data_IF_694432326778
#
_entry.id   IF_694432326778
#
_cell.length_a   1.000
_cell.length_b   1.000
_cell.length_c   1.000
_cell.angle_alpha   90.00
_cell.angle_beta   90.00
_cell.angle_gamma   90.00
#
_symmetry.space_group_name_H-M   'P 1'
#
loop_
_entity.id
_entity.type
_entity.pdbx_description
1 polymer ?
#
# COMPACT_ATOMS: atom_id res chain seq x y z
N UNK A 1 -0.95 -10.71 -37.84
CA UNK A 1 -0.77 -12.22 -37.91
C UNK A 1 -2.16 -12.27 -37.24
N UNK A 2 -2.76 -13.01 -37.94
CA UNK A 2 -4.45 -13.25 -37.70
C UNK A 2 -4.97 -14.49 -36.67
N UNK A 3 -3.33 -15.15 -36.84
CA UNK A 3 -4.33 -16.55 -35.70
C UNK A 3 -2.76 -16.24 -34.56
N UNK A 4 -3.44 -16.75 -33.37
CA UNK A 4 -3.14 -17.00 -32.11
C UNK A 4 -3.01 -18.41 -31.85
N UNK A 5 -1.93 -19.01 -31.69
CA UNK A 5 -2.03 -20.59 -30.93
C UNK A 5 -1.51 -20.18 -29.58
N UNK A 6 -2.33 -20.63 -28.65
CA UNK A 6 -2.03 -21.16 -27.54
C UNK A 6 -1.42 -22.28 -27.07
N UNK A 7 -0.53 -22.26 -26.61
CA UNK A 7 0.12 -23.76 -25.79
C UNK A 7 0.00 -23.41 -24.24
N UNK A 8 -0.43 -24.22 -23.50
CA UNK A 8 -0.30 -24.42 -21.96
C UNK A 8 0.43 -25.56 -21.13
N UNK A 9 1.35 -25.48 -20.50
CA UNK A 9 2.19 -25.83 -19.93
C UNK A 9 2.20 -25.87 -18.43
N UNK A 10 2.13 -27.24 -17.94
CA UNK A 10 1.54 -27.47 -16.61
C UNK A 10 3.22 -27.94 -16.20
N UNK A 11 3.13 -27.14 -14.90
CA UNK A 11 4.91 -27.58 -14.33
C UNK A 11 4.40 -28.76 -12.83
N UNK A 12 5.62 -30.01 -13.28
CA UNK A 12 5.55 -31.08 -12.19
C UNK A 12 5.02 -30.62 -10.95
N UNK A 13 4.62 -31.24 -9.96
CA UNK A 13 3.60 -31.34 -8.73
C UNK A 13 5.15 -30.72 -7.77
N UNK A 14 6.13 -31.47 -8.15
CA UNK A 14 7.43 -31.30 -7.26
C UNK A 14 8.42 -29.84 -7.36
N UNK A 15 7.72 -29.11 -8.54
CA UNK A 15 8.02 -27.31 -8.79
C UNK A 15 6.99 -26.75 -8.81
N UNK A 16 5.43 -27.06 -8.47
CA UNK A 16 4.31 -26.35 -8.41
C UNK A 16 4.78 -24.66 -7.64
N UNK A 17 5.87 -23.89 -7.10
CA UNK A 17 6.07 -22.91 -6.73
C UNK A 17 6.00 -21.48 -7.75
N UNK A 18 5.60 -20.59 -7.46
CA UNK A 18 6.14 -19.09 -7.98
C UNK A 18 7.19 -18.76 -8.35
N UNK A 19 8.49 -19.07 -7.94
CA UNK A 19 9.77 -19.00 -8.15
C UNK A 19 9.95 -19.93 -9.25
N UNK A 20 9.82 -21.28 -9.30
CA UNK A 20 9.93 -22.20 -10.60
C UNK A 20 8.76 -21.62 -11.53
N UNK A 21 7.49 -21.05 -11.67
CA UNK A 21 7.38 -20.84 -12.79
C UNK A 21 8.00 -19.44 -13.29
N UNK A 22 8.38 -18.28 -12.46
CA UNK A 22 8.95 -17.22 -13.08
C UNK A 22 10.27 -17.59 -13.36
N UNK A 23 11.17 -18.21 -13.13
CA UNK A 23 12.25 -18.91 -13.61
C UNK A 23 12.24 -19.90 -14.89
N UNK A 24 11.23 -20.48 -14.94
CA UNK A 24 11.10 -21.20 -16.81
C UNK A 24 10.34 -20.11 -17.65
N UNK A 25 9.27 -19.12 -17.02
CA UNK A 25 9.11 -17.41 -18.10
C UNK A 25 10.26 -16.90 -18.35
N UNK A 26 11.18 -16.74 -17.54
CA UNK A 26 12.43 -16.08 -18.08
C UNK A 26 13.60 -17.08 -18.59
N UNK A 27 13.90 -18.08 -18.47
CA UNK A 27 14.30 -18.79 -19.71
C UNK A 27 13.62 -19.13 -20.72
N UNK A 28 12.65 -19.31 -20.87
CA UNK A 28 11.57 -19.14 -22.09
C UNK A 28 11.93 -17.73 -22.87
N UNK A 29 12.05 -16.64 -22.27
CA UNK A 29 12.46 -15.40 -23.11
C UNK A 29 13.80 -14.94 -23.47
N UNK A 30 14.79 -15.72 -22.65
CA UNK A 30 16.05 -15.73 -22.91
C UNK A 30 16.55 -16.63 -23.83
N UNK A 31 15.76 -17.76 -23.78
CA UNK A 31 16.12 -18.26 -25.20
C UNK A 31 15.78 -18.37 -26.41
N UNK A 32 14.07 -17.84 -26.05
CA UNK A 32 13.51 -17.86 -27.64
C UNK A 32 13.35 -16.77 -27.79
N UNK A 33 14.22 -15.54 -27.56
CA UNK A 33 14.16 -13.97 -28.28
C UNK A 33 13.48 -13.64 -29.35
N UNK A 34 13.21 -14.25 -30.56
CA UNK A 34 12.75 -13.61 -31.79
C UNK A 34 11.54 -14.39 -32.11
N UNK A 35 11.05 -15.50 -31.07
CA UNK A 35 9.87 -16.16 -31.38
C UNK A 35 8.14 -15.42 -31.42
N UNK A 36 8.33 -13.94 -30.42
CA UNK A 36 7.18 -13.37 -30.40
C UNK A 36 6.35 -13.93 -29.33
N UNK A 37 6.88 -14.12 -28.49
CA UNK A 37 5.65 -15.52 -27.80
C UNK A 37 5.52 -14.73 -26.18
N UNK A 38 4.31 -14.11 -26.47
CA UNK A 38 3.44 -13.55 -25.05
C UNK A 38 3.47 -14.27 -23.90
N UNK A 39 4.21 -14.78 -23.60
CA UNK A 39 4.70 -15.88 -22.30
C UNK A 39 3.48 -15.35 -20.83
N UNK A 40 2.99 -16.09 -20.63
CA UNK A 40 1.94 -15.43 -19.24
C UNK A 40 1.88 -16.86 -17.91
N UNK A 41 2.23 -16.41 -16.99
CA UNK A 41 2.20 -17.59 -15.77
C UNK A 41 0.94 -17.27 -14.96
N UNK A 42 0.61 -17.82 -13.86
CA UNK A 42 -0.11 -18.02 -13.00
C UNK A 42 -0.31 -16.24 -11.93
N UNK A 43 0.66 -15.67 -11.74
CA UNK A 43 1.14 -14.51 -10.95
C UNK A 43 1.05 -13.57 -12.41
N UNK A 44 1.07 -13.66 -13.61
CA UNK A 44 0.98 -12.31 -14.70
C UNK A 44 -0.13 -13.00 -15.60
N UNK A 45 -1.73 -13.46 -15.60
CA UNK A 45 -2.22 -13.61 -16.13
C UNK A 45 -2.63 -12.57 -17.08
N UNK A 46 -2.73 -11.51 -16.28
CA UNK A 46 -3.34 -9.88 -16.91
C UNK A 46 -2.48 -8.74 -16.10
N UNK A 47 -1.47 -7.99 -16.53
CA UNK A 47 -1.03 -7.33 -15.65
C UNK A 47 -1.73 -6.33 -15.31
N UNK A 48 -3.31 -5.75 -15.48
CA UNK A 48 -4.01 -5.28 -14.94
C UNK A 48 -4.88 -5.73 -13.66
N UNK A 49 -5.19 -7.10 -13.49
CA UNK A 49 -5.50 -7.70 -12.37
C UNK A 49 -4.33 -8.09 -11.30
N UNK A 50 -3.03 -8.05 -11.88
CA UNK A 50 -2.08 -8.20 -11.26
C UNK A 50 -1.64 -7.07 -10.67
N UNK A 51 -1.79 -5.81 -10.74
CA UNK A 51 -2.07 -4.18 -10.71
C UNK A 51 -2.77 -4.15 -9.41
N UNK A 52 -4.41 -4.76 -9.93
CA UNK A 52 -5.41 -4.80 -8.79
C UNK A 52 -5.08 -5.16 -7.64
N UNK A 53 -4.68 -6.36 -7.64
CA UNK A 53 -4.34 -7.11 -6.58
C UNK A 53 -3.16 -7.22 -5.77
N UNK A 54 -2.08 -6.55 -6.32
CA UNK A 54 -0.96 -5.74 -5.77
C UNK A 54 -1.54 -4.85 -4.78
N UNK A 55 -2.40 -3.90 -5.27
CA UNK A 55 -2.89 -2.29 -4.59
C UNK A 55 -3.83 -3.38 -3.56
N UNK A 56 -4.69 -4.23 -4.07
CA UNK A 56 -5.37 -4.26 -2.66
C UNK A 56 -4.51 -5.43 -1.57
N UNK A 57 -3.51 -6.40 -2.05
CA UNK A 57 -2.88 -6.26 -0.89
C UNK A 57 -2.11 -5.50 0.08
N UNK A 58 -1.58 -3.86 -0.55
CA UNK A 58 -0.74 -3.32 -0.03
C UNK A 58 -1.82 -2.51 0.93
N UNK A 59 -3.37 -2.00 0.18
CA UNK A 59 -4.23 -1.87 1.17
C UNK A 59 -4.55 -2.41 2.73
N UNK A 60 -4.60 -3.62 2.47
CA UNK A 60 -4.62 -4.61 3.68
C UNK A 60 -3.59 -4.83 4.63
N UNK A 61 -2.52 -4.65 3.75
CA UNK A 61 -1.00 -4.37 4.77
C UNK A 61 -1.18 -3.23 5.77
N UNK A 62 -1.62 -2.24 5.02
CA UNK A 62 -1.51 -0.41 5.57
C UNK A 62 -2.37 -0.93 6.61
N UNK A 63 -3.91 -1.43 6.55
CA UNK A 63 -4.99 -1.74 7.34
C UNK A 63 -4.73 -2.38 8.24
N UNK A 64 -3.76 -3.49 8.11
CA UNK A 64 -3.10 -4.63 9.44
C UNK A 64 -2.54 -3.97 10.20
N UNK A 65 -1.53 -2.66 9.93
CA UNK A 65 -0.29 -2.39 10.23
C UNK A 65 -0.87 -1.00 11.15
N UNK A 66 -2.14 -0.41 10.60
CA UNK A 66 -2.75 0.54 11.34
C UNK A 66 -3.68 -0.13 12.46
N UNK A 67 -4.14 -0.65 12.54
CA UNK A 67 -4.94 -1.99 13.39
C UNK A 67 -4.11 -2.29 14.19
N UNK A 68 -2.63 -2.85 14.22
CA UNK A 68 -1.73 -3.30 15.18
C UNK A 68 -1.11 -2.03 15.69
N UNK A 69 -0.80 -0.49 15.10
CA UNK A 69 -0.22 0.59 16.09
C UNK A 69 -1.54 0.77 16.72
N UNK A 70 -3.01 0.92 16.30
CA UNK A 70 -4.05 1.72 16.88
C UNK A 70 -4.33 0.44 18.32
N UNK A 71 -3.88 -0.58 18.14
CA UNK A 71 -3.63 -1.76 19.48
C UNK A 71 -2.88 -1.52 20.06
N UNK A 72 -1.51 -1.12 19.22
CA UNK A 72 -0.33 -1.11 20.32
C UNK A 72 -0.68 0.09 21.06
N UNK A 73 -1.00 1.40 20.66
CA UNK A 73 -1.59 2.26 21.72
C UNK A 73 -2.39 1.91 22.88
N UNK A 74 -3.49 1.36 22.34
CA UNK A 74 -4.04 1.03 23.27
C UNK A 74 -3.45 -0.08 24.48
N UNK A 75 -3.08 -0.87 24.06
CA UNK A 75 -2.17 -2.00 24.94
C UNK A 75 -1.30 -0.56 25.94
N UNK A 76 -0.63 0.20 25.33
CA UNK A 76 0.37 0.86 26.18
C UNK A 76 -0.55 1.87 27.19
N UNK A 77 -1.95 2.23 27.24
CA UNK A 77 -2.47 2.87 27.83
C UNK A 77 -3.33 2.16 28.88
N UNK A 78 -4.02 1.03 28.59
CA UNK A 78 -4.47 0.25 29.54
C UNK A 78 -3.63 -0.34 30.43
N UNK A 79 -2.19 -0.52 29.85
CA UNK A 79 -1.25 -1.18 30.82
C UNK A 79 -0.77 0.70 31.92
N UNK A 80 -0.80 1.47 31.30
CA UNK A 80 -0.43 2.77 32.02
C UNK A 80 -1.68 2.89 33.33
N UNK A 81 -2.53 2.99 32.64
CA UNK A 81 -3.83 3.40 33.81
C UNK A 81 -4.05 1.89 34.55
N UNK A 82 -3.48 0.52 34.39
CA UNK A 82 -3.81 -0.40 34.91
C UNK A 82 -2.56 -0.35 36.04
N UNK A 83 -1.28 -0.09 36.04
CA UNK A 83 -0.28 0.36 36.58
C UNK A 83 -0.48 1.69 38.06
N UNK A 84 -0.96 2.65 36.89
CA UNK A 84 -1.64 3.68 38.30
C UNK A 84 -2.53 3.16 39.29
N UNK A 85 -3.39 2.93 39.16
CA UNK A 85 -4.25 2.43 39.51
C UNK A 85 -3.60 1.29 41.09
N UNK A 86 -2.63 0.35 40.37
CA UNK A 86 -1.87 -0.52 41.22
C UNK A 86 -0.53 0.15 42.06
N UNK A 87 -0.49 1.48 41.72
CA UNK A 87 0.50 2.03 42.56
C UNK A 87 0.79 2.10 44.16
N UNK A 88 0.01 1.97 44.98
CA UNK A 88 0.04 1.69 46.54
C UNK A 88 0.43 0.32 46.45
N UNK A 89 -0.39 -0.48 45.80
CA UNK A 89 0.15 -1.71 46.02
C UNK A 89 1.41 -2.60 45.70
N UNK A 90 1.95 -1.69 44.50
CA UNK A 90 3.78 -1.73 44.04
C UNK A 90 4.46 -1.19 45.23
N UNK A 91 3.73 0.23 45.72
CA UNK A 91 4.89 0.60 46.79
C UNK A 91 4.99 -0.64 47.79
N UNK A 92 3.70 -0.81 48.37
CA UNK A 92 3.80 -1.81 49.46
C UNK A 92 4.55 -3.48 49.44
N UNK A 93 4.43 -3.40 47.89
CA UNK A 93 5.34 -4.92 47.77
C UNK A 93 6.78 -4.33 48.09
N UNK A 94 7.55 -3.03 47.34
CA UNK A 94 8.58 -3.14 47.31
C UNK A 94 9.21 -2.58 49.30
N UNK A 95 7.61 -2.11 49.85
CA UNK A 95 8.09 -1.78 51.09
C UNK A 95 8.50 -2.93 51.99
N UNK A 96 7.78 -4.59 51.60
CA UNK A 96 7.93 -5.72 52.19
C UNK A 96 9.11 -6.20 51.32
N UNK A 97 10.25 -5.70 50.56
CA UNK A 97 11.39 -5.84 50.09
C UNK A 97 11.47 -6.58 48.70
N UNK A 98 10.42 -6.38 48.03
CA UNK A 98 10.54 -6.88 46.44
C UNK A 98 11.53 -5.62 45.70
N UNK A 99 12.12 -6.87 44.64
CA UNK A 99 12.89 -5.67 44.41
C UNK A 99 12.14 -4.99 42.85
N UNK A 100 12.59 -4.13 42.62
CA UNK A 100 11.91 -3.34 40.86
C UNK A 100 11.26 -4.39 39.90
N UNK A 101 12.50 -5.23 39.99
CA UNK A 101 12.65 -6.46 38.44
C UNK A 101 11.24 -7.55 38.76
N UNK A 102 11.19 -7.92 40.11
CA UNK A 102 10.40 -9.08 40.80
C UNK A 102 8.62 -7.81 40.34
N UNK A 103 8.77 -6.90 40.60
CA UNK A 103 7.12 -6.27 40.31
C UNK A 103 7.38 -6.28 38.14
N UNK A 104 8.54 -5.69 37.72
CA UNK A 104 8.30 -5.91 36.73
C UNK A 104 8.15 -7.04 35.65
N UNK A 105 8.78 -8.35 36.43
CA UNK A 105 8.43 -9.63 35.75
C UNK A 105 7.29 -10.10 36.23
N UNK A 106 6.31 -9.34 37.29
CA UNK A 106 4.81 -10.12 37.85
C UNK A 106 3.81 -8.93 36.86
N UNK A 107 3.93 -7.77 36.40
CA UNK A 107 2.99 -7.13 35.70
C UNK A 107 3.42 -7.51 33.88
N UNK A 108 4.62 -8.26 33.99
CA UNK A 108 4.76 -8.28 32.24
C UNK A 108 4.08 -9.39 32.38
N UNK A 109 4.20 -10.37 32.93
CA UNK A 109 3.48 -11.60 32.90
C UNK A 109 1.97 -11.56 32.84
N UNK A 110 1.87 -10.93 33.31
CA UNK A 110 0.02 -10.69 33.26
C UNK A 110 -0.38 -10.14 32.19
N UNK A 111 0.61 -8.84 31.72
CA UNK A 111 0.29 -8.56 30.24
C UNK A 111 0.36 -9.19 28.77
N UNK A 112 1.91 -10.37 29.39
CA UNK A 112 2.05 -11.25 28.69
C UNK A 112 0.63 -12.42 28.08
N UNK A 113 0.16 -13.09 29.58
CA UNK A 113 -0.55 -13.73 29.63
C UNK A 113 -2.17 -13.42 28.78
N UNK A 114 -2.71 -11.77 28.92
CA UNK A 114 -3.37 -11.41 28.56
C UNK A 114 -3.76 -10.96 27.15
N UNK A 115 -2.17 -10.74 26.39
CA UNK A 115 -1.70 -11.10 25.04
C UNK A 115 -1.71 -11.88 24.36
N UNK A 116 -1.50 -13.64 25.10
CA UNK A 116 -1.43 -14.54 24.71
C UNK A 116 -3.03 -14.95 24.00
N UNK A 117 -3.93 -14.90 25.44
CA UNK A 117 -5.30 -15.45 25.29
C UNK A 117 -6.10 -14.05 24.29
N UNK A 118 -5.53 -13.11 24.23
CA UNK A 118 -6.17 -11.87 23.72
C UNK A 118 -5.81 -12.31 22.26
N UNK A 119 -4.46 -12.63 21.65
CA UNK A 119 -3.74 -13.09 20.03
C UNK A 119 -4.51 -14.68 19.61
N UNK A 120 -4.72 -15.40 21.02
CA UNK A 120 -5.66 -16.81 20.78
C UNK A 120 -6.91 -16.72 20.03
N UNK A 121 -8.00 -15.52 20.68
CA UNK A 121 -9.37 -15.44 20.36
C UNK A 121 -8.92 -14.83 19.33
N UNK A 122 -7.71 -13.75 18.85
CA UNK A 122 -7.49 -13.15 17.62
C UNK A 122 -7.49 -13.92 16.19
N UNK A 123 -6.90 -14.94 16.41
CA UNK A 123 -6.25 -16.16 15.82
C UNK A 123 -7.11 -17.20 15.37
N UNK A 124 -8.12 -17.41 16.31
CA UNK A 124 -9.69 -18.17 16.53
C UNK A 124 -10.37 -17.18 15.28
N UNK A 125 -10.67 -16.12 15.48
CA UNK A 125 -11.78 -15.69 14.82
C UNK A 125 -11.12 -15.04 12.99
N UNK A 126 -9.60 -15.04 13.37
CA UNK A 126 -9.10 -15.06 11.96
C UNK A 126 -9.27 -16.09 10.84
N UNK A 127 -8.77 -17.20 11.44
CA UNK A 127 -9.37 -18.51 11.14
C UNK A 127 -10.38 -19.03 10.59
N UNK A 128 -11.59 -18.35 11.33
CA UNK A 128 -13.37 -18.30 10.94
C UNK A 128 -13.35 -17.78 9.51
N UNK A 129 -13.19 -16.56 9.45
CA UNK A 129 -13.58 -15.20 8.59
C UNK A 129 -13.23 -15.98 6.81
N UNK A 130 -12.59 -16.34 6.78
CA UNK A 130 -12.56 -17.09 5.42
C UNK A 130 -13.56 -17.79 5.21
N UNK A 131 -14.24 -18.89 5.87
CA UNK A 131 -15.53 -19.31 5.81
C UNK A 131 -16.11 -18.87 6.20
N UNK A 132 -16.95 -17.99 6.98
CA UNK A 132 -17.89 -17.00 6.85
C UNK A 132 -18.11 -16.37 5.85
N UNK A 133 -16.87 -15.75 4.98
CA UNK A 133 -16.95 -14.89 3.55
C UNK A 133 -17.49 -15.41 2.62
N UNK A 134 -16.89 -16.82 2.68
CA UNK A 134 -17.18 -17.73 1.29
C UNK A 134 -18.68 -18.10 1.62
N UNK A 135 -19.29 -18.60 2.74
CA UNK A 135 -20.75 -18.61 3.42
C UNK A 135 -21.31 -17.15 2.79
N UNK A 136 -21.16 -16.23 3.38
CA UNK A 136 -21.93 -15.15 2.97
C UNK A 136 -22.27 -15.20 2.11
N UNK A 137 -21.40 -14.75 1.06
CA UNK A 137 -20.82 -13.94 -0.50
C UNK A 137 -20.48 -14.50 -1.22
N UNK A 138 -20.14 -16.17 -1.34
CA UNK A 138 -19.69 -17.01 -1.76
C UNK A 138 -20.78 -17.39 -3.66
N UNK A 139 -22.00 -16.84 -3.38
CA UNK A 139 -22.60 -16.81 -4.19
C UNK A 139 -23.01 -15.87 -5.41
N UNK A 140 -22.21 -14.46 -4.97
CA UNK A 140 -22.01 -13.37 -5.63
C UNK A 140 -21.00 -12.95 -6.21
N UNK A 141 -19.78 -13.58 -5.51
CA UNK A 141 -18.69 -13.63 -5.87
C UNK A 141 -18.47 -14.66 -7.27
N UNK A 142 -17.87 -13.93 -8.75
CA UNK A 142 -18.58 -15.01 -9.95
C UNK A 142 -16.71 -16.17 -9.68
N UNK A 143 -15.77 -16.02 -8.77
CA UNK A 143 -14.33 -16.76 -8.49
C UNK A 143 -14.16 -17.77 -7.68
N UNK A 144 -14.20 -18.80 -7.61
CA UNK A 144 -14.21 -19.85 -6.53
C UNK A 144 -13.14 -19.66 -5.22
N UNK A 145 -13.66 -19.43 -4.32
CA UNK A 145 -13.38 -18.94 -3.03
C UNK A 145 -12.99 -20.37 -2.40
N UNK A 146 -11.69 -20.86 -2.53
CA UNK A 146 -11.38 -22.10 -1.72
C UNK A 146 -10.73 -21.88 -0.32
N UNK A 147 -12.12 -21.36 1.16
CA UNK A 147 -11.34 -21.32 2.22
C UNK A 147 -10.40 -22.28 2.77
N UNK A 148 -8.90 -22.23 3.04
CA UNK A 148 -8.42 -22.77 3.29
C UNK A 148 -7.51 -21.82 4.98
N UNK A 149 -6.93 -23.18 6.05
CA UNK A 149 -6.37 -22.31 6.92
C UNK A 149 -5.11 -22.52 6.76
N UNK A 150 -4.05 -21.20 6.72
CA UNK A 150 -2.63 -21.33 6.29
C UNK A 150 -1.89 -21.30 7.93
N UNK A 151 -1.54 -22.20 8.60
CA UNK A 151 -1.14 -22.19 9.94
C UNK A 151 0.30 -21.21 10.05
N UNK A 152 1.19 -20.87 9.47
CA UNK A 152 1.79 -20.01 9.21
C UNK A 152 1.46 -18.65 9.17
N UNK A 153 0.75 -18.07 9.04
CA UNK A 153 -0.30 -16.53 8.88
C UNK A 153 -0.81 -16.49 10.23
N UNK A 154 -1.11 -17.73 11.17
CA UNK A 154 -1.70 -17.60 12.36
C UNK A 154 -0.87 -17.18 13.04
N UNK A 155 0.16 -18.04 13.17
CA UNK A 155 1.54 -18.05 13.62
C UNK A 155 2.50 -16.86 13.95
N UNK A 156 2.07 -16.12 12.84
CA UNK A 156 2.70 -14.94 12.38
C UNK A 156 1.53 -13.37 12.92
N UNK A 157 0.61 -14.06 12.84
CA UNK A 157 -0.23 -12.85 13.39
C UNK A 157 -0.01 -12.85 14.99
N UNK A 158 0.10 -14.12 15.53
CA UNK A 158 0.59 -13.60 16.91
C UNK A 158 1.84 -13.56 17.18
N UNK A 159 2.76 -13.18 16.71
CA UNK A 159 3.65 -12.99 16.81
C UNK A 159 3.63 -11.67 16.81
N UNK A 160 2.86 -11.14 15.58
CA UNK A 160 2.76 -9.47 15.52
C UNK A 160 2.39 -9.49 17.19
N UNK A 161 1.01 -9.56 17.25
CA UNK A 161 -0.22 -9.74 18.73
C UNK A 161 1.03 -9.47 19.90
N UNK A 162 1.86 -10.15 20.14
CA UNK A 162 2.45 -10.89 21.13
C UNK A 162 4.04 -9.88 21.26
N UNK A 163 4.07 -9.42 19.85
CA UNK A 163 5.39 -8.70 19.62
C UNK A 163 5.11 -6.71 20.39
N UNK A 164 3.90 -6.49 19.66
CA UNK A 164 3.05 -5.45 19.66
C UNK A 164 2.87 -5.08 21.11
N UNK A 165 2.15 -6.09 22.09
CA UNK A 165 1.91 -6.17 23.29
C UNK A 165 3.24 -5.89 24.21
N UNK A 166 4.30 -6.41 24.36
CA UNK A 166 5.84 -6.33 24.37
C UNK A 166 6.29 -4.91 23.82
N UNK A 167 6.26 -4.25 22.64
CA UNK A 167 6.69 -3.17 22.27
C UNK A 167 6.18 -2.11 23.19
N UNK A 168 4.66 -2.00 23.48
CA UNK A 168 3.78 -1.05 24.16
C UNK A 168 3.80 -1.09 25.57
N UNK A 169 3.67 -2.40 26.21
CA UNK A 169 3.65 -2.31 27.81
C UNK A 169 5.30 -2.13 28.58
N UNK A 170 6.51 -1.95 27.52
CA UNK A 170 7.59 -2.49 28.08
C UNK A 170 7.79 -0.69 28.84
N UNK A 171 7.57 0.28 28.26
CA UNK A 171 7.95 1.64 28.54
C UNK A 171 6.97 2.24 29.96
N UNK A 172 5.70 1.87 29.81
CA UNK A 172 4.86 2.11 31.17
C UNK A 172 5.41 1.06 32.21
N UNK A 173 5.82 0.03 32.07
CA UNK A 173 5.95 -1.00 32.92
C UNK A 173 7.38 -1.15 33.68
N UNK A 174 8.54 -0.21 32.37
CA UNK A 174 10.08 0.42 33.14
C UNK A 174 9.81 1.35 33.96
N UNK A 175 8.83 2.04 34.01
CA UNK A 175 8.35 3.77 34.43
C UNK A 175 8.03 3.18 36.37
N UNK A 176 7.24 1.81 35.95
CA UNK A 176 6.61 1.38 37.77
C UNK A 176 7.55 0.24 37.90
N UNK A 177 8.98 -0.18 37.56
CA UNK A 177 10.52 -0.22 37.59
C UNK A 177 10.27 0.63 39.20
N UNK A 178 10.78 1.67 39.11
CA UNK A 178 11.59 2.87 39.70
C UNK A 178 10.25 3.57 40.38
N UNK A 179 8.98 2.94 40.88
CA UNK A 179 7.89 3.81 42.29
C UNK A 179 8.84 3.66 43.52
N UNK A 180 8.94 4.66 44.26
CA UNK A 180 9.52 4.97 45.34
C UNK A 180 8.43 4.29 46.41
N UNK A 181 9.22 3.49 47.57
CA UNK A 181 8.33 3.22 48.48
C UNK A 181 7.60 3.77 49.53
N UNK A 182 8.24 5.36 49.22
CA UNK A 182 7.43 7.17 49.63
C UNK A 182 6.19 7.16 48.87
N UNK A 183 5.98 7.04 47.85
CA UNK A 183 4.56 6.80 47.38
C UNK A 183 3.39 6.74 48.07
N UNK A 184 3.67 5.34 49.01
CA UNK A 184 2.60 5.14 50.30
C UNK A 184 2.29 6.51 50.97
N UNK A 185 2.97 6.72 50.98
CA UNK A 185 3.21 8.51 52.42
C UNK A 185 2.98 9.91 51.55
N UNK A 186 3.62 9.93 50.18
CA UNK A 186 2.71 11.11 50.02
C UNK A 186 2.12 11.33 48.53
N UNK A 187 0.55 10.41 48.42
CA UNK A 187 0.20 9.87 47.14
C UNK A 187 -0.20 11.66 46.46
N UNK A 188 -0.11 12.53 46.74
CA UNK A 188 -0.14 13.39 45.56
C UNK A 188 0.61 15.15 45.48
N UNK A 189 1.83 14.68 46.02
CA UNK A 189 2.65 16.31 46.20
C UNK A 189 3.90 16.26 44.56
N UNK A 190 4.25 14.64 44.30
CA UNK A 190 5.29 15.08 43.41
C UNK A 190 5.09 14.11 42.72
N UNK A 191 4.46 13.81 41.38
CA UNK A 191 5.03 13.08 40.28
C UNK A 191 5.99 13.15 39.50
N UNK A 192 7.28 13.09 39.82
CA UNK A 192 8.79 13.25 39.40
C UNK A 192 8.53 12.40 38.13
N UNK A 193 8.54 13.05 36.94
CA UNK A 193 8.75 12.15 35.85
C UNK A 193 10.02 12.03 35.76
N UNK A 194 10.15 9.98 36.07
CA UNK A 194 11.47 9.83 35.79
C UNK A 194 11.49 9.14 34.23
N UNK A 195 12.23 8.50 33.64
CA UNK A 195 12.38 8.33 32.60
C UNK A 195 12.73 7.08 33.10
N UNK A 196 12.58 5.57 32.36
CA UNK A 196 12.67 4.52 32.68
C UNK A 196 14.16 4.43 32.72
N UNK A 197 14.57 3.54 33.37
CA UNK A 197 16.14 2.98 33.01
C UNK A 197 16.38 2.72 31.98
N UNK A 198 17.98 3.04 31.49
CA UNK A 198 18.39 3.00 30.09
C UNK A 198 18.47 1.55 29.63
N UNK A 199 18.38 0.68 31.03
CA UNK A 199 18.12 -0.56 30.32
C UNK A 199 16.87 -1.20 29.56
N UNK A 200 15.76 -0.49 30.15
CA UNK A 200 14.67 -0.63 29.82
C UNK A 200 13.79 0.41 28.88
N UNK A 201 14.68 1.39 28.39
CA UNK A 201 14.66 2.22 27.02
C UNK A 201 14.62 1.27 25.91
N UNK A 202 16.81 0.71 26.07
CA UNK A 202 16.77 0.16 25.32
C UNK A 202 16.40 -1.35 24.84
N UNK A 203 15.55 -1.96 25.65
CA UNK A 203 14.68 -3.13 25.86
C UNK A 203 13.28 -2.77 24.86
N UNK A 204 12.78 -1.72 24.97
CA UNK A 204 11.49 -1.10 24.23
C UNK A 204 12.10 -0.45 22.61
N UNK A 205 13.09 -0.11 23.16
CA UNK A 205 13.84 0.26 21.57
C UNK A 205 13.89 -0.62 20.60
N UNK A 206 14.67 -2.07 21.16
CA UNK A 206 14.91 -3.44 20.30
C UNK A 206 13.46 -3.87 20.00
N UNK A 207 12.66 -4.20 20.89
CA UNK A 207 11.15 -4.66 21.14
C UNK A 207 10.60 -3.63 19.50
N UNK A 208 10.49 -2.37 19.50
CA UNK A 208 9.96 -1.55 18.49
C UNK A 208 10.31 -2.14 17.25
N UNK A 209 11.93 -2.22 17.29
CA UNK A 209 12.90 -2.23 15.95
C UNK A 209 12.65 -3.68 15.63
N UNK A 210 12.52 -4.92 16.53
CA UNK A 210 12.15 -6.13 15.64
C UNK A 210 10.99 -6.11 15.32
N UNK A 211 9.67 -5.18 16.22
CA UNK A 211 8.18 -5.00 15.36
C UNK A 211 8.72 -4.28 13.66
N UNK A 212 9.27 -3.29 14.10
CA UNK A 212 9.09 -2.75 12.76
C UNK A 212 9.92 -3.54 11.67
N UNK A 213 10.96 -4.54 12.09
CA UNK A 213 12.00 -5.13 10.82
C UNK A 213 10.92 -6.53 10.68
N UNK A 214 10.34 -6.94 11.82
CA UNK A 214 9.30 -8.23 11.44
C UNK A 214 8.28 -7.56 10.46
N UNK A 215 7.42 -6.73 10.43
CA UNK A 215 6.10 -5.65 9.11
C UNK A 215 7.23 -5.51 8.23
N UNK A 216 8.37 -5.11 7.70
CA UNK A 216 9.27 -4.68 6.80
C UNK A 216 9.52 -6.20 6.41
N UNK A 217 10.33 -6.97 6.82
CA UNK A 217 10.94 -7.90 6.28
C UNK A 217 9.81 -9.16 5.38
N UNK A 218 8.24 -9.47 6.42
CA UNK A 218 7.59 -9.91 5.93
C UNK A 218 6.22 -9.66 5.34
N UNK A 219 6.14 -8.37 4.67
CA UNK A 219 5.32 -7.40 3.71
C UNK A 219 5.74 -8.09 2.85
N UNK A 220 4.21 -8.30 2.07
CA UNK A 220 4.14 -8.34 0.44
C UNK A 220 4.92 -7.26 -0.50
N UNK A 221 5.10 -5.66 -0.18
CA UNK A 221 5.61 -5.51 -0.41
C UNK A 221 6.35 -4.74 0.02
N UNK A 222 7.68 -4.36 0.27
CA UNK A 222 8.51 -3.79 1.55
C UNK A 222 8.86 -2.05 1.35
N UNK A 223 8.47 -2.13 0.08
CA UNK A 223 8.67 -0.30 0.22
C UNK A 223 6.96 0.35 0.77
N UNK A 224 6.26 -0.07 0.80
CA UNK A 224 4.78 0.03 1.27
C UNK A 224 5.17 -0.24 2.90
N UNK A 225 5.46 -0.72 3.12
CA UNK A 225 5.80 -1.16 4.67
C UNK A 225 6.56 -0.28 5.64
N UNK A 226 7.96 -0.01 4.89
CA UNK A 226 9.04 0.68 5.09
C UNK A 226 8.14 2.33 4.93
N UNK A 227 7.75 2.72 4.31
CA UNK A 227 6.81 3.95 3.92
C UNK A 227 5.75 4.01 4.98
N UNK A 228 4.67 2.81 5.47
CA UNK A 228 4.11 3.13 6.25
C UNK A 228 4.82 3.50 7.63
N UNK A 229 5.95 2.42 7.87
CA UNK A 229 6.82 2.49 9.32
C UNK A 229 7.20 3.95 9.66
N UNK A 230 7.95 4.26 8.48
CA UNK A 230 8.28 5.79 8.58
C UNK A 230 7.07 7.12 8.65
N UNK A 231 6.30 6.99 8.12
CA UNK A 231 4.89 7.60 8.39
C UNK A 231 4.59 7.30 9.70
N UNK A 232 4.31 6.17 10.12
CA UNK A 232 3.92 5.94 11.38
C UNK A 232 4.62 6.64 12.74
N UNK A 233 6.01 6.51 12.81
CA UNK A 233 6.86 7.36 13.53
C UNK A 233 6.75 8.97 13.29
N UNK A 234 6.47 9.25 12.47
CA UNK A 234 6.38 10.40 11.96
C UNK A 234 4.96 11.23 12.78
N UNK A 235 4.21 10.58 12.33
CA UNK A 235 2.46 10.48 12.84
C UNK A 235 2.66 10.53 14.80
N UNK A 236 3.17 9.50 15.07
CA UNK A 236 3.36 9.41 16.87
C UNK A 236 4.27 10.68 17.39
N UNK A 237 5.49 10.97 16.24
CA UNK A 237 5.84 12.16 17.08
C UNK A 237 5.08 13.98 16.61
N UNK A 238 4.32 13.79 15.94
CA UNK A 238 3.65 14.68 15.23
C UNK A 238 2.61 15.25 16.48
N UNK A 239 2.13 13.81 16.58
CA UNK A 239 0.97 13.85 18.19
C UNK A 239 1.13 14.45 19.18
N UNK A 240 2.69 13.64 19.30
CA UNK A 240 3.53 14.73 20.58
C UNK A 240 3.86 15.68 20.29
N UNK A 241 4.38 16.43 19.40
CA UNK A 241 4.29 17.55 18.92
C UNK A 241 3.33 18.66 19.46
N UNK A 242 2.37 18.11 19.02
CA UNK A 242 0.79 19.06 19.15
C UNK A 242 0.40 18.30 20.49
N UNK A 243 0.07 17.67 21.27
CA UNK A 243 0.05 17.21 22.20
C UNK A 243 1.27 18.19 23.27
N UNK A 244 2.26 18.46 22.99
CA UNK A 244 3.01 19.20 23.95
C UNK A 244 3.23 20.68 23.26
N UNK A 245 2.77 21.13 22.16
CA UNK A 245 2.03 22.32 21.92
C UNK A 245 0.66 22.82 22.42
N UNK A 246 0.09 22.00 22.53
CA UNK A 246 -1.56 22.35 23.51
C UNK A 246 -1.15 22.96 24.97
N UNK A 247 -0.04 22.14 25.41
CA UNK A 247 -0.06 22.38 27.05
C UNK A 247 1.26 23.31 27.02
N UNK A 248 1.62 24.13 26.16
CA UNK A 248 2.63 25.39 25.97
C UNK A 248 1.84 26.45 25.72
N UNK A 249 0.69 26.52 24.76
CA UNK A 249 -0.27 27.16 24.66
C UNK A 249 -0.76 27.50 25.94
N UNK A 250 -1.63 26.37 26.58
CA UNK A 250 -2.42 26.06 27.96
C UNK A 250 -1.52 27.13 28.96
N UNK A 251 -0.02 26.71 28.95
CA UNK A 251 0.72 27.38 29.87
C UNK A 251 0.62 28.63 29.82
N UNK A 252 1.01 29.42 28.44
CA UNK A 252 0.58 30.67 28.48
C UNK A 252 -0.28 31.39 28.10
N UNK A 253 -1.33 30.90 28.43
CA UNK A 253 -2.70 31.55 28.34
C UNK A 253 -3.12 32.50 29.03
N UNK A 254 -3.69 33.66 28.82
CA UNK A 254 -3.87 34.37 30.24
C UNK A 254 -4.88 33.81 30.86
N UNK A 255 -4.80 34.53 31.89
CA UNK A 255 -5.19 33.82 33.30
C UNK A 255 -7.06 34.17 33.20
N UNK A 256 -7.85 33.16 33.07
CA UNK A 256 -9.19 33.05 33.35
C UNK A 256 -9.85 33.93 34.68
N UNK A 257 -10.57 35.06 34.67
CA UNK A 257 -11.05 35.41 35.89
C UNK A 257 -11.71 34.44 36.50
N UNK A 258 -12.21 33.48 36.03
CA UNK A 258 -13.37 32.64 36.54
C UNK A 258 -11.69 31.19 37.57
N UNK A 259 -12.43 31.11 38.56
CA UNK A 259 -11.89 30.11 39.24
C UNK A 259 -12.40 28.43 38.56
N UNK A 260 -12.95 28.03 37.89
CA UNK A 260 -13.45 26.98 37.14
C UNK A 260 -12.64 26.90 35.84
N UNK A 261 -12.47 27.90 35.05
CA UNK A 261 -11.68 28.27 34.16
C UNK A 261 -10.03 28.28 34.66
N UNK A 262 -9.76 28.47 35.58
CA UNK A 262 -8.47 28.36 35.30
C UNK A 262 -7.91 26.93 35.93
N UNK A 263 -8.90 26.50 36.61
CA UNK A 263 -8.78 25.04 37.28
C UNK A 263 -8.70 24.07 35.57
N UNK A 264 -9.77 24.18 35.21
CA UNK A 264 -9.53 23.28 33.91
C UNK A 264 -8.52 23.80 33.06
N UNK A 265 -8.30 24.98 32.73
CA UNK A 265 -6.97 25.09 32.00
C UNK A 265 -5.57 24.57 32.46
N UNK A 266 -5.28 24.45 33.69
CA UNK A 266 -4.47 24.25 34.76
C UNK A 266 -4.03 22.94 34.10
N UNK A 267 -5.02 22.01 34.30
CA UNK A 267 -5.39 20.81 34.34
C UNK A 267 -4.53 20.17 33.11
N UNK A 268 -4.48 20.67 32.09
CA UNK A 268 -4.11 20.26 30.40
C UNK A 268 -2.68 20.33 30.75
N UNK A 269 -1.85 21.65 31.29
CA UNK A 269 -0.32 21.67 31.44
C UNK A 269 0.27 21.21 32.95
N UNK A 270 -0.92 20.67 33.97
CA UNK A 270 0.23 20.38 34.68
C UNK A 270 0.61 18.74 34.74
N UNK A 271 2.06 18.55 35.50
CA UNK A 271 2.73 17.18 35.74
C UNK A 271 1.83 16.31 36.11
N UNK A 272 1.88 15.22 34.78
CA UNK A 272 0.79 14.21 34.83
C UNK A 272 -0.39 14.50 34.76
N UNK A 273 -0.86 15.65 33.84
CA UNK A 273 -1.78 16.11 33.04
C UNK A 273 -2.28 14.59 31.52
N UNK A 274 -3.30 14.30 31.56
CA UNK A 274 -3.65 13.39 30.74
C UNK A 274 -3.83 13.99 29.13
N UNK A 275 -3.77 14.96 29.23
CA UNK A 275 -3.99 15.51 27.92
C UNK A 275 -2.65 14.67 26.64
N UNK A 276 -1.19 14.68 26.99
CA UNK A 276 -0.40 14.29 25.86
C UNK A 276 -0.83 12.35 25.50
N UNK A 277 -1.59 11.64 26.48
CA UNK A 277 -2.42 10.25 26.34
C UNK A 277 -3.74 10.67 25.58
N UNK A 278 -4.04 11.58 25.81
CA UNK A 278 -5.74 11.48 24.97
C UNK A 278 -5.56 11.93 23.78
N UNK A 279 -4.79 12.96 23.67
CA UNK A 279 -4.32 13.85 22.34
C UNK A 279 -3.19 12.13 21.36
N UNK A 280 -2.33 11.68 22.00
CA UNK A 280 -1.84 10.52 21.38
C UNK A 280 -3.44 9.28 20.71
N UNK A 281 -4.05 8.99 21.91
CA UNK A 281 -5.08 7.70 21.75
C UNK A 281 -6.22 8.57 20.77
N UNK A 282 -6.41 9.52 21.09
CA UNK A 282 -7.66 10.10 19.96
C UNK A 282 -6.87 10.64 18.35
N UNK A 283 -5.75 11.26 18.86
CA UNK A 283 -5.51 11.39 17.40
C UNK A 283 -5.14 10.60 16.74
N UNK A 284 -4.60 9.29 17.40
CA UNK A 284 -4.30 7.88 16.41
C UNK A 284 -5.47 7.25 15.67
N UNK A 285 -6.60 7.44 16.33
CA UNK A 285 -7.94 6.98 16.14
C UNK A 285 -8.52 7.58 14.99
N UNK A 286 -8.52 8.78 14.95
CA UNK A 286 -9.35 9.85 13.91
C UNK A 286 -8.19 9.58 12.76
N UNK A 287 -6.82 9.71 13.07
CA UNK A 287 -5.71 9.07 11.58
C UNK A 287 -6.31 8.12 11.48
N UNK A 288 -6.26 6.92 11.81
CA UNK A 288 -6.71 5.37 11.33
C UNK A 288 -8.18 5.72 10.54
N UNK A 289 -9.25 6.51 11.07
CA UNK A 289 -10.58 6.62 10.61
C UNK A 289 -10.03 7.46 9.48
N UNK A 290 -9.60 8.61 9.06
CA UNK A 290 -9.29 9.32 8.37
C UNK A 290 -8.74 8.84 7.13
N UNK A 291 -7.58 7.83 7.40
CA UNK A 291 -7.03 6.80 6.44
C UNK A 291 -7.90 6.11 5.78
N UNK A 292 -8.43 5.32 6.27
CA UNK A 292 -9.50 4.76 5.88
C UNK A 292 -10.49 5.16 5.23
N UNK A 293 -10.86 6.50 5.24
CA UNK A 293 -12.03 6.91 4.37
C UNK A 293 -11.21 7.57 3.34
N UNK A 294 -10.07 7.75 3.12
CA UNK A 294 -9.26 8.48 2.19
C UNK A 294 -9.47 7.52 1.19
N UNK A 295 -8.75 5.89 1.80
CA UNK A 295 -8.10 4.90 0.67
C UNK A 295 -9.81 4.52 0.42
N UNK A 296 -10.92 4.51 0.99
CA UNK A 296 -11.87 4.24 0.06
C UNK A 296 -12.48 5.40 -0.67
N UNK A 297 -12.11 6.47 -0.52
CA UNK A 297 -12.28 7.29 -1.57
C UNK A 297 -11.79 7.75 -2.94
N UNK A 298 -10.23 7.07 -2.39
CA UNK A 298 -9.25 6.63 -3.21
C UNK A 298 -9.41 5.51 -4.38
N UNK A 299 -10.31 4.78 -3.61
CA UNK A 299 -10.14 3.99 -4.48
C UNK A 299 -11.66 3.56 -5.38
N UNK A 300 -12.61 4.17 -4.44
CA UNK A 300 -13.93 5.02 -5.40
C UNK A 300 -13.77 5.39 -6.81
N UNK A 301 -12.59 6.57 -6.60
CA UNK A 301 -12.86 6.91 -7.71
C UNK A 301 -11.17 6.84 -8.60
N UNK A 302 -10.90 5.46 -8.34
CA UNK A 302 -10.29 4.67 -9.06
C UNK A 302 -10.78 4.21 -10.23
N UNK A 303 -12.03 3.50 -9.27
CA UNK A 303 -12.87 2.59 -10.06
C UNK A 303 -14.24 3.37 -10.99
N UNK A 304 -14.59 4.65 -10.33
CA UNK A 304 -15.72 5.23 -11.30
C UNK A 304 -14.47 6.68 -12.58
N UNK A 305 -13.14 6.67 -12.26
CA UNK A 305 -13.02 7.30 -13.14
C UNK A 305 -11.71 6.36 -14.61
N UNK A 306 -11.96 5.05 -14.39
CA UNK A 306 -12.22 4.38 -15.58
C UNK A 306 -12.99 3.84 -16.31
N UNK A 307 -14.35 4.62 -15.98
CA UNK A 307 -15.72 4.46 -17.51
C UNK A 307 -15.20 5.92 -17.90
N UNK A 308 -15.28 6.15 -18.83
CA UNK A 308 -15.11 7.20 -19.34
C UNK A 308 -17.10 7.68 -20.05
N UNK A 309 -17.35 8.42 -19.28
CA UNK A 309 -18.57 8.90 -20.12
C UNK A 309 -19.19 9.11 -21.34
N UNK A 310 -17.56 9.25 -22.08
CA UNK A 310 -17.50 9.57 -23.48
C UNK A 310 -16.99 8.09 -24.24
N UNK A 311 -16.92 6.95 -23.73
CA UNK A 311 -16.40 5.83 -24.78
C UNK A 311 -17.57 6.11 -26.10
N UNK A 312 -17.16 5.62 -27.24
CA UNK A 312 -17.68 5.24 -28.13
C UNK A 312 -18.72 4.04 -28.03
N UNK A 313 -20.12 4.64 -28.22
CA UNK A 313 -20.67 3.38 -27.90
C UNK A 313 -20.33 2.04 -28.99
N UNK A 314 -20.16 2.31 -30.15
CA UNK A 314 -19.72 0.99 -31.47
C UNK A 314 -17.87 1.34 -31.65
N UNK A 315 -16.82 0.37 -32.10
CA UNK A 315 -15.75 0.95 -32.52
C UNK A 315 -15.87 -0.22 -34.08
N UNK A 316 -16.04 0.08 -35.23
CA UNK A 316 -15.58 -0.75 -36.12
C UNK A 316 -14.21 -0.74 -36.35
N UNK A 317 -13.61 -1.65 -36.65
CA UNK A 317 -12.19 -2.12 -36.52
C UNK A 317 -12.30 -3.06 -38.16
N UNK A 318 -11.02 -2.67 -38.87
CA UNK A 318 -10.44 -3.43 -40.15
C UNK A 318 -11.46 -3.04 -41.63
N UNK A 319 -12.37 -2.01 -41.47
CA UNK A 319 -12.66 -1.35 -42.88
C UNK A 319 -11.88 -0.93 -43.68
N UNK A 320 -12.03 -2.01 -44.89
CA UNK A 320 -11.40 -1.67 -45.97
C UNK A 320 -11.13 0.17 -46.47
N UNK A 321 -9.64 0.61 -47.27
CA UNK A 321 -10.16 1.92 -47.25
C UNK A 321 -10.85 2.78 -48.67
N UNK A 322 -10.86 1.32 -49.28
CA UNK A 322 -12.39 1.64 -50.41
C UNK A 322 -13.76 1.38 -50.18
N UNK A 323 -13.61 1.00 -48.99
CA UNK A 323 -15.10 0.72 -48.33
C UNK A 323 -15.47 2.08 -47.45
N UNK A 324 -14.65 2.86 -46.11
CA UNK A 324 -14.54 3.60 -45.76
C UNK A 324 -15.71 4.75 -45.79
N UNK A 325 -15.79 5.21 -47.16
CA UNK A 325 -16.91 6.67 -47.53
C UNK A 325 -18.19 5.55 -47.44
N UNK A 326 -18.48 4.33 -48.57
CA UNK A 326 -19.58 4.06 -48.34
C UNK A 326 -20.36 3.17 -46.94
N UNK A 327 -19.51 2.92 -46.10
CA UNK A 327 -19.49 3.08 -44.68
C UNK A 327 -20.36 4.31 -43.88
N UNK A 328 -19.14 5.44 -43.91
CA UNK A 328 -19.16 6.67 -43.44
C UNK A 328 -20.93 7.00 -43.90
N UNK A 329 -21.23 6.97 -45.26
CA UNK A 329 -22.53 7.43 -45.43
C UNK A 329 -23.36 6.68 -45.32
N UNK A 330 -23.12 5.44 -44.78
CA UNK A 330 -24.41 4.30 -44.24
C UNK A 330 -24.74 4.42 -42.98
N UNK A 331 -23.57 5.02 -42.17
CA UNK A 331 -23.69 5.01 -40.66
C UNK A 331 -24.52 6.37 -40.69
N UNK A 332 -24.48 7.55 -41.35
CA UNK A 332 -24.75 9.32 -41.58
C UNK A 332 -26.42 8.69 -42.22
N UNK A 333 -26.54 7.53 -42.18
CA UNK A 333 -27.94 7.39 -43.19
C UNK A 333 -28.42 6.76 -41.80
N UNK A 334 -28.14 6.09 -41.26
CA UNK A 334 -29.17 5.45 -40.11
C UNK A 334 -28.85 6.10 -38.86
N UNK A 335 -28.09 6.89 -38.32
CA UNK A 335 -27.73 7.46 -36.94
C UNK A 335 -27.30 8.68 -37.30
N UNK A 336 -28.59 10.10 -38.12
CA UNK A 336 -27.90 11.54 -38.36
C UNK A 336 -27.54 12.02 -37.32
N UNK A 337 -27.22 11.73 -36.36
CA UNK A 337 -27.00 13.05 -35.08
C UNK A 337 -25.57 12.00 -34.17
N UNK A 338 -25.10 10.73 -35.20
CA UNK A 338 -24.26 10.48 -34.35
C UNK A 338 -22.39 10.84 -34.65
N UNK A 339 -22.02 11.45 -34.27
CA UNK A 339 -20.55 11.48 -33.86
C UNK A 339 -19.44 10.41 -34.66
N UNK A 340 -19.42 10.38 -36.21
CA UNK A 340 -18.48 9.60 -36.79
C UNK A 340 -16.70 10.14 -36.83
N UNK A 341 -16.14 9.53 -36.30
CA UNK A 341 -14.96 9.35 -36.22
C UNK A 341 -13.96 8.47 -36.86
N UNK A 342 -13.26 9.14 -38.03
CA UNK A 342 -12.50 8.23 -38.69
C UNK A 342 -11.19 8.38 -38.67
N UNK A 343 -10.40 7.49 -38.30
CA UNK A 343 -8.91 6.99 -37.72
C UNK A 343 -8.14 6.23 -38.56
N UNK A 344 -7.19 6.87 -39.51
CA UNK A 344 -6.66 5.74 -40.36
C UNK A 344 -5.32 4.45 -39.74
N UNK A 345 -5.68 3.54 -40.23
CA UNK A 345 -4.79 2.64 -39.19
C UNK A 345 -3.84 1.55 -40.41
N UNK A 346 -2.56 1.28 -40.06
CA UNK A 346 -1.92 0.60 -40.49
C UNK A 346 -1.12 -0.53 -39.42
N UNK A 347 -1.19 -1.91 -39.84
CA UNK A 347 -0.28 -2.54 -38.80
C UNK A 347 1.44 -2.51 -39.26
N UNK A 348 1.85 -1.90 -37.95
CA UNK A 348 3.69 -2.25 -38.34
C UNK A 348 3.64 -2.55 -36.66
N UNK A 349 5.16 -3.30 -37.01
CA UNK A 349 5.86 -3.43 -35.75
C UNK A 349 7.40 -2.95 -35.83
N UNK A 350 7.74 -2.56 -34.56
CA UNK A 350 8.48 -1.67 -34.08
C UNK A 350 10.48 -3.17 -34.14
N UNK A 351 10.89 -2.97 -34.96
CA UNK A 351 12.31 -3.74 -35.42
C UNK A 351 13.19 -3.07 -34.68
N UNK A 352 13.78 -2.22 -34.78
CA UNK A 352 14.98 -1.26 -34.28
C UNK A 352 14.21 -0.08 -33.65
N UNK A 353 14.76 0.48 -32.41
CA UNK A 353 15.08 1.82 -32.17
C UNK A 353 16.56 1.99 -31.33
N UNK A 354 16.68 3.46 -31.75
CA UNK A 354 18.04 4.07 -31.74
C UNK A 354 19.02 3.07 -31.84
N UNK A 355 18.84 2.40 -33.25
CA UNK A 355 19.81 1.64 -33.94
C UNK A 355 20.57 0.07 -32.75
N UNK A 356 19.39 -0.08 -32.09
CA UNK A 356 19.06 -1.52 -31.85
C UNK A 356 18.12 -1.97 -31.67
N UNK A 357 18.51 -3.26 -31.97
CA UNK A 357 17.65 -4.41 -32.47
C UNK A 357 16.39 -4.10 -31.37
N UNK A 358 15.07 -4.50 -31.61
CA UNK A 358 13.84 -4.75 -30.43
C UNK A 358 14.78 -5.79 -29.37
N UNK A 359 14.87 -6.92 -29.87
CA UNK A 359 15.74 -7.92 -28.26
C UNK A 359 16.27 -7.33 -27.81
N UNK A 360 16.81 -6.48 -27.87
CA UNK A 360 18.47 -6.07 -27.11
C UNK A 360 18.01 -5.04 -26.52
N UNK A 361 16.72 -4.38 -26.93
CA UNK A 361 16.09 -3.34 -26.13
C UNK A 361 15.74 -3.76 -24.59
N UNK A 362 15.74 -2.84 -23.90
CA UNK A 362 15.12 -3.12 -22.44
C UNK A 362 14.49 -2.43 -21.77
N UNK A 363 12.72 -2.26 -22.70
CA UNK A 363 12.08 -1.29 -22.17
C UNK A 363 11.97 -1.69 -20.78
N UNK A 364 10.93 -0.74 -20.37
CA UNK A 364 10.10 -0.58 -19.16
C UNK A 364 8.87 -2.29 -19.14
N UNK A 365 8.46 -2.22 -18.49
CA UNK A 365 7.63 -2.85 -17.85
C UNK A 365 6.28 -2.40 -18.90
N UNK A 366 6.03 -0.86 -18.33
CA UNK A 366 4.93 -0.68 -19.19
C UNK A 366 4.57 -0.49 -20.71
N UNK A 367 6.34 -0.85 -21.19
CA UNK A 367 6.67 -0.63 -22.65
C UNK A 367 6.84 -1.54 -23.60
N UNK A 368 7.14 -3.03 -23.13
CA UNK A 368 7.46 -3.69 -22.80
C UNK A 368 6.50 -4.44 -24.32
N UNK A 369 5.44 -4.83 -23.94
CA UNK A 369 4.37 -4.73 -24.81
C UNK A 369 4.51 -4.57 -26.34
N UNK A 370 4.73 -3.04 -26.75
CA UNK A 370 4.96 -2.37 -27.85
C UNK A 370 6.09 -3.33 -28.68
N UNK A 371 6.74 -3.82 -28.72
CA UNK A 371 8.08 -4.64 -29.18
C UNK A 371 7.77 -5.70 -29.30
N UNK A 372 6.48 -6.96 -28.72
CA UNK A 372 6.38 -7.94 -28.85
C UNK A 372 5.18 -8.14 -30.15
N UNK A 373 4.23 -7.68 -31.05
CA UNK A 373 3.42 -8.04 -31.69
C UNK A 373 3.34 -6.45 -32.67
N UNK A 374 2.82 -7.19 -33.52
CA UNK A 374 2.47 -5.74 -34.68
C UNK A 374 1.43 -4.85 -34.16
N UNK A 375 1.44 -3.83 -33.93
CA UNK A 375 0.46 -2.44 -33.53
C UNK A 375 0.06 -1.26 -34.14
N UNK A 376 -1.11 -1.10 -34.17
CA UNK A 376 -1.83 -0.36 -35.02
C UNK A 376 -1.28 1.21 -34.93
N UNK A 377 -0.51 1.69 -35.99
CA UNK A 377 0.02 2.62 -36.39
C UNK A 377 -1.16 4.01 -37.22
N UNK A 378 -1.12 5.01 -36.60
CA UNK A 378 -2.15 5.77 -37.56
C UNK A 378 -1.14 6.72 -38.41
N UNK A 379 -1.61 6.97 -39.66
CA UNK A 379 -0.82 8.16 -40.14
C UNK A 379 -1.91 8.78 -41.02
N UNK A 380 -2.11 9.54 -40.00
CA UNK A 380 -3.20 10.92 -39.39
C UNK A 380 -2.16 12.29 -39.62
N UNK A 381 -2.60 12.83 -40.98
CA UNK A 381 -1.70 14.36 -41.39
C UNK A 381 -1.72 14.99 -39.71
N UNK A 382 -3.18 15.20 -39.03
CA UNK A 382 -3.67 15.94 -38.27
C UNK A 382 -3.14 15.23 -36.38
N UNK A 383 -3.21 15.83 -35.37
CA UNK A 383 -2.65 15.45 -34.52
C UNK A 383 -4.47 14.70 -34.03
N UNK A 384 -4.11 13.17 -33.60
CA UNK A 384 -5.41 13.00 -33.56
C UNK A 384 -6.18 13.75 -32.43
N UNK A 385 -7.55 13.47 -32.16
CA UNK A 385 -8.12 14.01 -30.74
C UNK A 385 -8.30 13.37 -29.80
N UNK A 386 -8.46 14.36 -29.00
CA UNK A 386 -7.97 13.51 -27.17
C UNK A 386 -6.31 13.46 -27.04
N UNK A 387 -5.13 13.53 -28.24
CA UNK A 387 -4.08 13.58 -27.78
C UNK A 387 -3.49 15.14 -27.78
N UNK A 388 -2.41 15.30 -27.05
CA UNK A 388 -2.21 16.63 -27.01
C UNK A 388 -0.28 16.72 -27.17
N UNK A 389 0.68 17.19 -28.27
CA UNK A 389 1.85 16.90 -28.31
C UNK A 389 2.71 18.07 -27.57
N UNK A 390 3.31 17.12 -26.46
CA UNK A 390 3.94 17.33 -24.82
C UNK A 390 5.16 17.89 -25.27
N UNK A 391 6.15 17.06 -25.75
CA UNK A 391 7.46 17.55 -26.60
C UNK A 391 7.59 17.72 -28.19
N UNK A 392 8.14 18.47 -28.97
CA UNK A 392 8.49 18.34 -30.23
C UNK A 392 7.15 19.70 -30.99
N UNK A 393 7.32 19.87 -32.41
CA UNK A 393 6.61 20.10 -33.05
C UNK A 393 6.15 18.88 -34.30
N UNK A 394 4.55 19.21 -34.49
CA UNK A 394 3.78 18.35 -35.42
C UNK A 394 4.10 18.91 -36.67
N UNK A 395 4.33 17.89 -37.47
CA UNK A 395 4.66 18.12 -38.46
C UNK A 395 3.02 18.66 -39.55
N UNK A 396 3.62 19.49 -40.52
CA UNK A 396 2.09 20.01 -41.20
C UNK A 396 1.63 18.85 -42.20
N UNK A 397 0.53 19.34 -42.56
CA UNK A 397 -0.28 18.35 -43.61
C UNK A 397 0.37 18.42 -45.15
N UNK A 398 1.40 19.14 -45.14
CA UNK A 398 1.99 18.67 -46.42
C UNK A 398 3.81 18.65 -46.25
N UNK A 399 3.70 17.80 -45.28
CA UNK A 399 5.17 17.48 -44.83
C UNK A 399 6.25 16.38 -45.95
N UNK A 400 7.04 16.64 -47.26
CA UNK A 400 7.56 15.83 -47.75
C UNK A 400 9.30 15.47 -47.35
N UNK A 401 9.32 15.44 -46.21
CA UNK A 401 10.69 15.12 -45.87
C UNK A 401 10.94 13.44 -45.31
N UNK A 402 11.77 13.11 -45.23
CA UNK A 402 11.83 12.23 -44.00
C UNK A 402 11.01 11.90 -43.14
N UNK A 403 10.51 10.27 -43.18
CA UNK A 403 9.29 9.67 -42.31
C UNK A 403 9.40 9.99 -41.04
N UNK A 404 8.69 11.09 -40.63
CA UNK A 404 8.14 11.21 -38.69
C UNK A 404 7.69 10.65 -38.54
N UNK A 405 7.71 9.79 -37.23
CA UNK A 405 6.49 9.79 -36.22
C UNK A 405 6.50 10.06 -34.81
N UNK A 406 5.65 9.92 -34.88
CA UNK A 406 5.07 10.57 -33.24
C UNK A 406 4.53 9.23 -32.15
N UNK A 407 5.54 9.35 -31.42
CA UNK A 407 5.11 8.12 -29.67
C UNK A 407 4.34 8.49 -29.02
N UNK A 408 3.67 8.25 -28.01
CA UNK A 408 2.90 8.50 -27.03
C UNK A 408 3.91 8.49 -25.95
N UNK A 409 4.08 9.68 -24.46
CA UNK A 409 5.23 10.06 -24.12
C UNK A 409 5.89 8.93 -23.38
N UNK A 410 4.88 7.77 -22.48
CA UNK A 410 5.14 7.03 -21.57
C UNK A 410 5.71 5.99 -21.93
N UNK A 411 5.04 5.47 -23.63
CA UNK A 411 6.31 4.42 -24.31
C UNK A 411 7.18 4.69 -24.89
N UNK A 412 7.72 6.22 -25.11
CA UNK A 412 8.69 7.09 -25.98
C UNK A 412 10.01 6.66 -24.51
N UNK A 413 9.66 7.23 -23.20
CA UNK A 413 10.16 7.07 -22.19
C UNK A 413 10.53 5.89 -21.69
N UNK A 414 9.94 4.43 -21.70
CA UNK A 414 9.85 3.43 -21.46
C UNK A 414 10.90 2.77 -22.76
N UNK A 415 10.90 2.93 -23.97
CA UNK A 415 12.01 2.73 -24.57
C UNK A 415 12.93 3.23 -24.52
N UNK A 416 13.25 4.41 -23.90
CA UNK A 416 14.80 5.60 -23.50
C UNK A 416 14.55 6.11 -25.15
N UNK A 417 13.33 6.77 -25.75
CA UNK A 417 13.65 7.52 -27.22
C UNK A 417 13.73 8.70 -26.53
N UNK A 418 14.46 9.65 -27.47
CA UNK A 418 14.16 10.90 -26.96
C UNK A 418 14.16 11.77 -28.73
N UNK A 419 13.99 12.73 -29.01
CA UNK A 419 13.81 13.34 -30.46
C UNK A 419 15.14 13.51 -31.15
N UNK A 420 14.49 12.98 -32.09
CA UNK A 420 15.84 12.90 -32.92
C UNK A 420 16.49 11.95 -32.88
N UNK A 421 16.00 10.44 -32.43
CA UNK A 421 16.08 9.05 -32.39
C UNK A 421 15.43 8.26 -33.46
N UNK A 422 16.15 7.69 -34.23
CA UNK A 422 15.70 6.58 -35.85
C UNK A 422 14.83 5.58 -34.90
N UNK A 423 14.04 5.21 -35.53
CA UNK A 423 12.83 3.62 -35.08
C UNK A 423 12.56 3.50 -36.12
N UNK A 424 12.54 1.98 -37.23
CA UNK A 424 12.35 0.86 -37.85
C UNK A 424 11.70 0.45 -37.81
N UNK A 425 9.83 0.56 -38.73
CA UNK A 425 9.51 -0.19 -38.35
C UNK A 425 8.79 -1.02 -39.43
N UNK A 426 8.21 -2.24 -39.30
CA UNK A 426 8.44 -3.30 -40.46
C UNK A 426 6.68 -2.75 -41.24
N UNK A 427 6.35 -2.33 -42.04
CA UNK A 427 5.11 -2.34 -42.61
C UNK A 427 5.02 -3.35 -43.56
N UNK A 428 3.92 -4.41 -43.30
CA UNK A 428 3.49 -5.64 -44.55
C UNK A 428 5.00 -6.58 -44.99
N UNK A 429 5.95 -6.49 -44.53
CA UNK A 429 7.53 -7.17 -44.77
C UNK A 429 8.36 -5.87 -45.46
N UNK A 430 8.30 -4.37 -45.45
CA UNK A 430 9.03 -3.91 -45.78
C UNK A 430 9.36 -2.86 -44.64
N UNK A 431 10.33 -2.41 -44.53
CA UNK A 431 10.91 -1.71 -43.43
C UNK A 431 11.06 0.20 -43.80
#
# INVERSE_FOLDING_TARGET
SLVRWRYRVRLPQSSDTDAAANTVTELARKELPQAGWEIRNRNNASPQLQRNVERFTQFLTIVGLTALLVGGVGVANAVKSHLDRRRASIATLKALGASGRRVFTIYLSQVMILALIGGAIGAALGAIMPFAVSLAFGAIIPIPLIPALHPSELVLAMVYGLLTALAFALWPLGRAHDVPVGALFRDVVAAQPSWPRRTYIALTVAAVLALGTLAILLAYDRRVAILYVAVAACVFILLRLVGSLLMWIAKHAPRARSTGLRMAVANIYRPGALTPTIVLSLGLGIALLVTVIEIDGNLRNQFANELPAKAPSFYFLDIPADQAKPFDDFVRAQAPAAKVEEVPMLRGRIVSARGVQAQDLKPSDDAAWVLQSDRGITYSGTVPDGSRVVEGKWWGPDYQGPPLVSFEKKIADGLGLKLGDTVTVNVLGRD
#
